data_IF_254052831521
#
_entry.id   IF_254052831521
#
_cell.length_a   1.000
_cell.length_b   1.000
_cell.length_c   1.000
_cell.angle_alpha   90.00
_cell.angle_beta   90.00
_cell.angle_gamma   90.00
#
_symmetry.space_group_name_H-M   'P 1'
#
loop_
_entity.id
_entity.type
_entity.pdbx_description
1 polymer ?
#
# COMPACT_ATOMS: atom_id res chain seq x y z
N UNK A 1 1.42 23.64 -4.24
CA UNK A 1 1.75 22.75 -3.67
C UNK A 1 2.45 21.33 -4.46
N UNK A 2 3.51 20.83 -4.07
CA UNK A 2 3.87 19.41 -4.66
C UNK A 2 2.95 18.42 -5.17
N UNK A 3 3.57 17.83 -5.92
CA UNK A 3 2.99 16.33 -6.17
C UNK A 3 3.08 15.46 -5.07
N UNK A 4 4.05 14.83 -4.41
CA UNK A 4 4.56 14.51 -3.35
C UNK A 4 3.66 14.97 -1.67
N UNK A 5 3.45 16.47 -1.97
CA UNK A 5 2.57 16.63 -0.81
C UNK A 5 1.17 16.77 -0.99
N UNK A 6 0.51 16.53 -2.42
CA UNK A 6 -0.71 16.21 -2.56
C UNK A 6 -1.22 15.07 -2.31
N UNK A 7 0.03 14.29 -2.51
CA UNK A 7 -0.24 12.55 -2.32
C UNK A 7 -0.05 12.03 -1.23
N UNK A 8 0.86 12.99 -0.33
CA UNK A 8 0.64 12.50 1.36
C UNK A 8 -0.92 13.02 1.92
N UNK A 9 -1.07 14.18 1.31
CA UNK A 9 -2.40 14.64 1.83
C UNK A 9 -3.73 13.76 1.97
N UNK A 10 -3.42 13.40 0.33
CA UNK A 10 -4.48 12.45 -0.11
C UNK A 10 -4.41 11.34 0.36
N UNK A 11 -3.32 10.39 0.80
CA UNK A 11 -2.98 9.42 2.21
C UNK A 11 -3.76 9.73 3.36
N UNK A 12 -3.23 10.97 4.24
CA UNK A 12 -3.35 11.05 5.33
C UNK A 12 -4.80 11.26 5.64
N UNK A 13 -5.64 11.93 4.56
CA UNK A 13 -7.33 11.95 5.09
C UNK A 13 -7.88 11.17 4.22
N UNK A 14 -7.01 10.18 3.68
CA UNK A 14 -7.76 8.77 3.36
C UNK A 14 -8.50 9.07 1.97
N UNK A 15 -8.51 9.65 1.09
CA UNK A 15 -9.07 10.10 0.37
C UNK A 15 -9.87 9.10 -0.93
N UNK A 16 -10.93 9.31 -1.54
CA UNK A 16 -11.69 8.23 -1.98
C UNK A 16 -11.20 7.48 -2.76
N UNK A 17 -10.26 8.05 -3.95
CA UNK A 17 -9.73 7.27 -4.72
C UNK A 17 -8.91 5.69 -4.30
N UNK A 18 -8.13 6.22 -2.51
CA UNK A 18 -7.09 5.37 -2.34
C UNK A 18 -8.04 4.34 -1.49
N UNK A 19 -9.28 5.12 -1.12
CA UNK A 19 -9.93 4.04 -0.40
C UNK A 19 -10.55 3.26 -1.72
N UNK A 20 -11.59 3.33 -2.28
CA UNK A 20 -12.01 2.55 -3.49
C UNK A 20 -10.93 1.77 -4.38
N UNK A 21 -9.65 2.03 -4.52
CA UNK A 21 -8.96 1.11 -5.02
C UNK A 21 -7.97 0.28 -3.69
N UNK A 22 -8.15 0.30 -2.46
CA UNK A 22 -7.84 -0.61 -1.19
C UNK A 22 -8.49 -1.29 -1.57
N UNK A 23 -9.72 -0.85 -1.49
CA UNK A 23 -11.40 -1.90 -1.09
C UNK A 23 -10.91 -3.02 -2.56
N UNK A 24 -10.85 -2.92 -3.75
CA UNK A 24 -10.69 -3.24 -4.28
C UNK A 24 -9.59 -4.47 -4.28
N UNK A 25 -8.49 -4.14 -4.30
CA UNK A 25 -7.43 -4.62 -3.98
C UNK A 25 -7.29 -6.14 -2.70
N UNK A 26 -8.11 -5.54 -1.35
CA UNK A 26 -8.10 -6.17 -0.79
C UNK A 26 -9.13 -7.50 -1.42
N UNK A 27 -10.15 -7.07 -1.61
CA UNK A 27 -11.30 -8.20 -2.56
C UNK A 27 -10.71 -8.70 -3.05
N UNK A 28 -9.66 -8.78 -3.95
CA UNK A 28 -8.74 -9.44 -4.83
C UNK A 28 -8.08 -10.36 -4.23
N UNK A 29 -7.08 -9.47 -3.61
CA UNK A 29 -6.23 -10.66 -2.76
C UNK A 29 -6.81 -11.73 -2.03
N UNK A 30 -8.47 -11.26 -1.06
CA UNK A 30 -8.91 -12.44 -0.53
C UNK A 30 -9.52 -13.28 -1.15
N UNK A 31 -10.03 -12.80 -2.30
CA UNK A 31 -10.47 -14.11 -3.31
C UNK A 31 -9.77 -14.53 -4.36
N UNK A 32 -9.17 -14.14 -4.63
CA UNK A 32 -7.88 -14.51 -6.13
C UNK A 32 -6.53 -15.31 -5.42
N UNK A 33 -5.85 -14.20 -4.32
CA UNK A 33 -4.79 -15.09 -4.03
C UNK A 33 -4.58 -15.61 -2.61
N UNK A 34 -5.41 -15.29 -1.23
CA UNK A 34 -5.56 -16.29 -0.55
C UNK A 34 -7.38 -17.28 -0.52
N UNK A 35 -8.20 -17.05 -1.58
CA UNK A 35 -8.75 -18.21 -2.10
C UNK A 35 -9.80 -18.32 -0.56
N UNK A 36 -9.96 -16.99 -0.04
CA UNK A 36 -11.18 -17.23 1.08
C UNK A 36 -10.59 -17.99 2.02
N UNK A 37 -9.03 -18.47 2.50
CA UNK A 37 -8.45 -19.20 3.56
C UNK A 37 -8.41 -17.70 4.80
N UNK A 38 -9.05 -18.32 6.09
CA UNK A 38 -8.80 -16.80 7.16
C UNK A 38 -7.84 -17.23 8.10
N UNK A 39 -6.81 -18.69 8.05
CA UNK A 39 -5.97 -18.31 8.28
C UNK A 39 -4.47 -18.45 7.45
N UNK A 40 -4.18 -17.44 6.68
CA UNK A 40 -2.91 -17.26 6.30
C UNK A 40 -1.48 -17.09 7.18
N UNK A 41 -0.38 -17.60 6.68
CA UNK A 41 0.75 -17.71 7.65
C UNK A 41 1.55 -15.94 7.49
N UNK A 42 2.15 -15.36 8.48
CA UNK A 42 2.53 -14.60 8.39
C UNK A 42 3.80 -14.36 7.21
N UNK A 43 4.62 -15.78 6.60
CA UNK A 43 5.23 -16.17 5.18
C UNK A 43 4.43 -15.61 4.22
N UNK A 44 3.41 -15.86 3.90
CA UNK A 44 2.80 -16.11 2.81
C UNK A 44 1.83 -14.06 2.85
N UNK A 45 2.18 -13.88 3.94
CA UNK A 45 1.45 -11.94 4.08
C UNK A 45 3.08 -11.31 3.64
N UNK A 46 3.87 -11.54 3.86
CA UNK A 46 5.00 -11.11 3.76
C UNK A 46 5.47 -11.06 2.30
N UNK A 47 5.63 -12.38 2.24
CA UNK A 47 5.91 -12.29 0.34
C UNK A 47 4.87 -11.62 -0.81
N UNK A 48 3.45 -11.38 -0.09
CA UNK A 48 2.50 -10.59 -0.73
C UNK A 48 2.99 -9.25 -0.68
N UNK A 49 3.58 -8.92 0.65
CA UNK A 49 4.00 -7.58 0.60
C UNK A 49 5.16 -7.01 -0.22
N UNK A 50 5.89 -7.97 -0.01
CA UNK A 50 7.29 -7.75 -1.47
C UNK A 50 6.58 -7.95 -2.49
N UNK A 51 5.78 -8.63 -2.81
CA UNK A 51 5.03 -8.61 -4.42
C UNK A 51 4.71 -7.27 -4.72
N UNK A 52 3.76 -6.77 -3.60
CA UNK A 52 3.19 -5.66 -3.41
C UNK A 52 3.96 -4.48 -3.77
N UNK A 53 5.05 -4.45 -2.85
CA UNK A 53 5.96 -3.45 -3.43
C UNK A 53 6.76 -3.43 -4.55
N UNK A 54 6.88 -4.35 -5.19
CA UNK A 54 7.51 -4.37 -6.55
C UNK A 54 6.70 -4.28 -7.77
N UNK A 55 5.42 -4.59 -7.33
CA UNK A 55 4.23 -4.19 -8.17
C UNK A 55 4.12 -2.39 -8.36
N UNK A 56 3.86 -2.00 -7.32
CA UNK A 56 4.43 -0.30 -7.42
C UNK A 56 5.30 -0.17 -7.80
N UNK A 57 6.52 -0.09 -7.88
CA UNK A 57 7.36 0.07 -8.67
C UNK A 57 7.51 0.36 -9.98
N UNK A 58 6.74 -0.92 -10.47
CA UNK A 58 6.36 -1.10 -12.11
C UNK A 58 5.82 -0.60 -12.68
N UNK A 59 4.33 -0.46 -11.67
CA UNK A 59 3.15 0.86 -11.83
C UNK A 59 3.78 2.22 -12.19
N UNK A 60 4.48 3.03 -11.57
CA UNK A 60 5.43 3.64 -11.72
C UNK A 60 6.26 3.88 -12.73
N UNK A 61 6.93 2.83 -13.54
CA UNK A 61 7.52 3.05 -14.68
C UNK A 61 7.01 2.36 -15.88
N UNK A 62 5.79 1.71 -15.87
CA UNK A 62 4.83 1.82 -16.99
C UNK A 62 3.55 1.95 -17.53
N UNK A 63 3.25 2.64 -16.34
CA UNK A 63 1.61 3.50 -16.28
C UNK A 63 1.52 4.42 -16.24
N UNK A 64 2.78 5.33 -16.26
CA UNK A 64 2.77 6.81 -16.02
C UNK A 64 2.72 7.42 -17.58
N UNK A 65 1.57 8.37 -17.61
CA UNK A 65 1.74 9.39 -18.71
C UNK A 65 2.84 9.99 -19.34
N UNK A 66 3.47 10.72 -18.13
CA UNK A 66 4.28 11.54 -18.16
C UNK A 66 5.86 11.38 -17.44
N UNK A 67 6.98 12.04 -18.30
CA UNK A 67 8.24 11.56 -17.69
C UNK A 67 8.17 11.44 -15.76
N UNK A 68 9.15 10.96 -15.26
CA UNK A 68 9.05 11.24 -13.33
C UNK A 68 10.95 11.05 -13.25
N UNK A 69 10.94 12.36 -13.01
CA UNK A 69 12.54 12.54 -12.92
C UNK A 69 13.39 11.11 -11.49
N UNK A 70 14.01 11.00 -12.05
CA UNK A 70 14.51 10.16 -10.68
C UNK A 70 14.48 10.50 -9.27
N UNK A 71 14.63 11.93 -9.10
CA UNK A 71 14.71 12.94 -7.87
C UNK A 71 13.28 12.72 -7.33
N UNK A 72 12.17 12.73 -8.35
CA UNK A 72 10.67 12.57 -8.13
C UNK A 72 10.21 11.55 -7.75
N UNK A 73 10.97 10.62 -8.26
CA UNK A 73 10.33 9.06 -7.98
C UNK A 73 10.68 8.95 -6.53
N UNK A 74 12.14 9.65 -5.94
CA UNK A 74 12.53 8.89 -4.43
C UNK A 74 11.86 10.11 -3.73
N UNK A 75 11.77 10.93 -4.07
CA UNK A 75 10.73 12.10 -3.10
C UNK A 75 9.28 11.19 -2.68
N UNK A 76 8.87 11.03 -3.73
CA UNK A 76 7.35 10.15 -4.10
C UNK A 76 7.36 8.85 -2.88
N UNK A 77 8.15 8.02 -3.21
CA UNK A 77 8.73 6.61 -2.46
C UNK A 77 9.27 7.34 -0.90
N UNK A 78 9.63 8.42 -0.87
CA UNK A 78 10.26 8.77 0.54
C UNK A 78 8.42 8.97 1.35
N UNK A 79 8.02 9.76 0.54
CA UNK A 79 6.47 9.83 1.40
C UNK A 79 5.65 8.87 1.38
N UNK A 80 5.56 8.20 0.39
CA UNK A 80 4.99 7.19 1.09
C UNK A 80 5.30 5.80 1.86
N UNK A 81 6.42 6.01 2.09
CA UNK A 81 7.17 4.86 3.13
C UNK A 81 7.15 5.85 4.69
N UNK A 82 6.72 6.81 4.82
CA UNK A 82 6.75 7.94 5.72
C UNK A 82 5.21 7.46 6.11
N UNK A 83 4.39 7.45 5.22
CA UNK A 83 2.93 7.10 5.60
C UNK A 83 2.56 5.62 6.60
N UNK A 84 3.40 4.38 5.47
CA UNK A 84 3.70 3.30 6.24
C UNK A 84 4.21 3.55 7.39
N UNK A 85 4.97 3.48 7.79
CA UNK A 85 5.58 4.39 9.28
C UNK A 85 4.92 4.44 9.90
N UNK A 86 3.95 5.10 9.47
CA UNK A 86 2.89 6.09 10.89
C UNK A 86 1.77 5.33 11.12
N UNK A 87 1.37 4.55 10.01
CA UNK A 87 0.11 3.70 9.74
C UNK A 87 0.56 2.61 10.77
N UNK A 88 1.77 1.89 10.68
CA UNK A 88 2.44 0.71 11.74
C UNK A 88 2.54 1.09 13.34
N UNK A 89 2.61 2.48 13.25
CA UNK A 89 2.92 3.07 14.58
C UNK A 89 1.94 3.09 14.82
N UNK A 90 0.42 3.36 14.55
CA UNK A 90 -0.26 3.79 14.58
C UNK A 90 -1.68 2.68 14.77
N UNK A 91 -1.23 1.40 14.23
CA UNK A 91 -1.82 0.16 13.84
C UNK A 91 -0.93 -0.61 15.06
N UNK A 92 -0.04 -0.54 15.74
CA UNK A 92 0.64 -1.66 16.36
C UNK A 92 0.05 -2.01 17.93
N UNK A 93 -1.04 -1.42 17.81
CA UNK A 93 -1.64 -2.42 19.39
C UNK A 93 -2.26 -3.70 18.36
N UNK A 94 -3.35 -3.59 17.06
CA UNK A 94 -3.56 -4.11 16.03
C UNK A 94 -2.69 -5.80 16.14
N UNK A 95 -1.38 -5.18 15.71
CA UNK A 95 -0.45 -6.43 15.63
C UNK A 95 0.18 -7.21 16.41
N UNK A 96 -0.31 -6.88 17.93
CA UNK A 96 -0.12 -8.07 18.66
C UNK A 96 -1.53 -9.06 18.96
N UNK A 97 -2.64 -8.62 18.25
CA UNK A 97 -3.84 -8.92 18.42
C UNK A 97 -4.06 -10.34 17.17
N UNK A 98 -4.63 -11.12 17.51
CA UNK A 98 -5.26 -11.69 16.42
C UNK A 98 -5.57 -11.23 15.02
N UNK A 99 -6.24 -11.66 13.92
CA UNK A 99 -6.56 -10.73 12.91
C UNK A 99 -7.59 -10.86 12.96
N UNK A 100 -8.15 -9.59 12.66
CA UNK A 100 -10.04 -9.13 12.51
C UNK A 100 -10.49 -10.21 10.93
N UNK A 101 -9.92 -10.65 9.90
CA UNK A 101 -10.05 -11.36 9.01
C UNK A 101 -10.15 -12.72 9.51
N UNK A 102 -9.32 -13.29 10.60
CA UNK A 102 -8.78 -14.38 10.59
C UNK A 102 -10.29 -15.31 11.11
#
# INVERSE_FOLDING_TARGET
MSDSDKILQDMEEGGDGMTKYGNMMLEFIKKEIFQERKNVSVEEVVTLIAALTDLSVSLLAKFRKEPLDPSRATEIGRDVFKHMVGKIGFDMGQLGKPSLYA
#
